data_IF_185214634655
#
_entry.id   IF_185214634655
#
_cell.length_a   1.000
_cell.length_b   1.000
_cell.length_c   1.000
_cell.angle_alpha   90.00
_cell.angle_beta   90.00
_cell.angle_gamma   90.00
#
_symmetry.space_group_name_H-M   'P 1'
#
loop_
_entity.id
_entity.type
_entity.pdbx_description
1 polymer ?
#
# COMPACT_ATOMS: atom_id res chain seq x y z
N UNK A 1 -5.08 -12.58 -9.31
CA UNK A 1 -3.96 -13.23 -8.54
C UNK A 1 -2.96 -11.95 -8.18
N UNK A 2 -3.08 -11.57 -7.04
CA UNK A 2 -1.86 -10.92 -6.53
C UNK A 2 -0.44 -11.57 -6.66
N UNK A 3 0.25 -11.07 -6.85
CA UNK A 3 1.79 -11.75 -6.75
C UNK A 3 3.07 -10.59 -6.49
N UNK A 4 3.85 -10.53 -5.79
CA UNK A 4 5.03 -10.54 -5.84
C UNK A 4 5.52 -9.20 -6.77
N UNK A 5 5.67 -7.79 -6.81
CA UNK A 5 6.18 -7.20 -7.96
C UNK A 5 7.93 -7.42 -8.23
N UNK A 6 8.02 -7.94 -7.00
CA UNK A 6 9.40 -7.84 -6.66
C UNK A 6 10.44 -8.91 -7.70
N UNK A 7 9.62 -10.05 -7.25
CA UNK A 7 9.89 -11.90 -7.98
C UNK A 7 8.94 -12.60 -8.26
N UNK A 8 8.11 -11.99 -8.32
CA UNK A 8 6.74 -12.66 -9.63
C UNK A 8 6.27 -13.94 -8.55
N UNK A 9 6.31 -14.39 -7.09
CA UNK A 9 5.92 -15.23 -6.84
C UNK A 9 4.55 -15.03 -6.55
N UNK A 10 3.56 -16.13 -6.79
CA UNK A 10 2.26 -16.17 -6.20
C UNK A 10 2.56 -16.32 -4.53
N UNK A 11 3.69 -16.56 -3.76
CA UNK A 11 3.53 -16.91 -2.37
C UNK A 11 3.18 -15.80 -1.47
N UNK A 12 2.20 -14.98 -1.60
CA UNK A 12 2.48 -13.61 -0.91
C UNK A 12 0.89 -14.07 0.36
N UNK A 13 1.22 -13.13 1.18
CA UNK A 13 0.32 -13.36 2.57
C UNK A 13 0.04 -11.47 3.04
N UNK A 14 -1.18 -11.45 2.99
CA UNK A 14 -1.80 -9.93 3.56
C UNK A 14 -1.76 -10.01 5.03
N UNK A 15 -0.77 -8.99 5.45
CA UNK A 15 -0.47 -9.10 7.05
C UNK A 15 -0.94 -7.43 7.42
N UNK A 16 -0.73 -7.01 8.66
CA UNK A 16 -0.84 -5.81 9.34
C UNK A 16 0.42 -5.61 9.71
N UNK A 17 0.76 -4.50 9.32
CA UNK A 17 2.53 -3.94 9.70
C UNK A 17 2.12 -2.50 10.37
N UNK A 18 1.83 -2.73 12.04
CA UNK A 18 2.06 -1.37 12.35
C UNK A 18 2.68 -0.98 12.50
N UNK A 19 3.26 0.65 12.07
CA UNK A 19 4.02 1.42 11.55
C UNK A 19 3.89 2.53 13.47
N UNK A 20 4.76 2.86 13.90
CA UNK A 20 4.76 3.67 15.42
C UNK A 20 3.64 4.82 15.30
N UNK A 21 3.19 5.39 14.12
CA UNK A 21 1.99 6.04 13.98
C UNK A 21 1.05 5.82 12.86
N UNK A 22 1.02 4.58 12.50
CA UNK A 22 -0.01 4.07 11.52
C UNK A 22 -0.51 4.57 10.41
N UNK A 23 0.19 5.63 9.93
CA UNK A 23 -0.30 6.43 9.09
C UNK A 23 0.62 6.56 8.42
N UNK A 24 -0.01 6.28 6.67
CA UNK A 24 0.35 6.79 5.44
C UNK A 24 0.34 7.65 4.64
N UNK A 25 1.25 8.63 4.47
CA UNK A 25 0.54 9.99 3.95
C UNK A 25 0.39 9.49 2.16
N UNK A 26 -0.01 9.71 1.62
CA UNK A 26 -0.08 9.56 0.10
C UNK A 26 0.36 11.17 -0.52
N UNK A 27 1.52 11.55 -0.92
CA UNK A 27 1.98 12.72 -1.64
C UNK A 27 1.47 12.72 -3.08
N UNK A 28 0.58 13.11 -3.42
CA UNK A 28 0.79 13.39 -4.99
C UNK A 28 0.87 14.90 -5.51
N UNK A 29 2.19 14.48 -6.34
CA UNK A 29 2.87 15.25 -6.83
C UNK A 29 1.96 15.99 -8.13
N UNK A 30 0.87 16.91 -7.46
CA UNK A 30 -0.52 17.45 -8.59
C UNK A 30 -0.70 18.49 -8.53
N UNK A 31 -0.17 19.85 -9.13
CA UNK A 31 -0.55 21.29 -9.29
C UNK A 31 -1.87 21.23 -8.37
N UNK A 32 -1.96 22.14 -7.27
CA UNK A 32 -2.69 22.82 -6.78
C UNK A 32 -3.63 22.12 -6.69
N UNK A 33 -4.36 21.35 -5.81
CA UNK A 33 -5.74 21.05 -5.17
C UNK A 33 -6.18 21.77 -4.33
N UNK A 34 -7.15 22.72 -4.40
CA UNK A 34 -7.77 23.70 -3.74
C UNK A 34 -8.54 23.31 -2.43
N UNK A 35 -8.68 21.89 -1.94
CA UNK A 35 -9.28 21.62 -0.23
C UNK A 35 -8.17 19.79 -0.91
N UNK A 36 -7.31 20.34 0.47
CA UNK A 36 -6.81 19.03 0.63
C UNK A 36 -7.58 17.80 1.58
N UNK A 37 -8.99 17.66 1.73
CA UNK A 37 -8.89 16.68 2.66
C UNK A 37 -7.88 15.16 2.56
N UNK A 38 -7.37 15.02 3.67
CA UNK A 38 -6.23 13.98 3.54
C UNK A 38 -7.34 12.93 3.61
N UNK A 39 -7.39 12.22 1.97
CA UNK A 39 -8.28 11.01 1.48
C UNK A 39 -7.23 9.76 2.46
N UNK A 40 -7.23 9.47 3.13
CA UNK A 40 -7.07 8.36 4.09
C UNK A 40 -7.45 7.05 2.92
N UNK A 41 -6.78 6.58 1.97
CA UNK A 41 -6.63 5.93 1.48
C UNK A 41 -6.41 4.70 2.46
N UNK A 42 -6.85 3.36 2.70
CA UNK A 42 -6.78 2.40 3.45
C UNK A 42 -5.79 1.15 2.85
N UNK A 43 -4.51 1.06 3.12
CA UNK A 43 -3.42 0.45 2.67
C UNK A 43 -3.74 -0.81 2.82
N UNK A 44 -3.95 -1.73 2.19
CA UNK A 44 -3.48 -3.10 1.86
C UNK A 44 -2.32 -3.51 2.27
N UNK A 45 -1.65 -3.97 3.11
CA UNK A 45 -0.43 -4.49 3.10
C UNK A 45 -0.27 -6.09 3.08
N UNK A 46 0.93 -6.23 1.68
CA UNK A 46 1.32 -8.15 1.85
C UNK A 46 2.27 -8.16 2.15
N UNK A 47 3.26 -9.50 2.24
CA UNK A 47 4.54 -9.62 2.24
C UNK A 47 4.57 -11.21 1.63
N UNK A 48 6.07 -10.64 0.78
CA UNK A 48 6.36 -12.08 -0.29
C UNK A 48 6.81 -12.87 0.97
N UNK A 49 6.29 -14.54 0.70
CA UNK A 49 6.67 -15.49 1.42
C UNK A 49 8.50 -15.94 0.85
N UNK A 50 8.50 -15.73 -0.49
CA UNK A 50 9.94 -15.91 -1.45
C UNK A 50 10.77 -15.16 -0.66
N UNK A 51 10.71 -14.03 -1.17
CA UNK A 51 11.55 -12.92 -1.07
C UNK A 51 11.91 -11.74 0.42
N UNK A 52 10.55 -11.86 1.01
CA UNK A 52 10.07 -11.02 1.94
C UNK A 52 9.78 -9.23 1.49
N UNK A 53 9.56 -9.11 0.32
CA UNK A 53 9.06 -7.84 0.04
C UNK A 53 7.78 -7.49 -0.06
N UNK A 54 7.39 -6.29 0.31
CA UNK A 54 6.39 -5.70 1.07
C UNK A 54 5.85 -5.34 -0.33
N UNK A 55 4.28 -5.80 -0.62
CA UNK A 55 3.62 -4.65 -1.54
C UNK A 55 2.68 -4.13 -0.81
N UNK A 56 2.33 -2.46 -1.22
CA UNK A 56 1.40 -2.09 -0.58
C UNK A 56 0.26 -1.10 -1.70
N UNK A 57 -0.97 -1.79 -1.27
CA UNK A 57 -1.80 -1.56 -2.44
C UNK A 57 -3.07 -1.00 -1.58
N UNK A 58 -3.51 0.25 -2.07
CA UNK A 58 -4.46 0.98 -2.32
C UNK A 58 -5.80 0.69 -2.40
N UNK A 59 -6.92 0.70 -1.41
CA UNK A 59 -8.37 0.15 -1.94
C UNK A 59 -8.39 1.40 -2.74
N UNK A 60 -9.04 1.13 -4.00
CA UNK A 60 -9.31 2.09 -4.89
C UNK A 60 -11.24 2.31 -4.31
N UNK A 61 -11.24 3.35 -4.29
CA UNK A 61 -12.87 3.93 -4.16
C UNK A 61 -13.37 3.65 -5.60
N UNK A 62 -14.50 2.73 -5.68
CA UNK A 62 -15.84 2.90 -6.60
C UNK A 62 -16.79 3.93 -5.89
#
# INVERSE_FOLDING_TARGET
MKECIACHSGQIKQVDIKTKDDEFTLIENSEVILNPKPQSQKVIKFVCLNCGFINLYAEDYF
#
